data_IF_461538459302
#
_entry.id   IF_461538459302
#
_cell.length_a   1.000
_cell.length_b   1.000
_cell.length_c   1.000
_cell.angle_alpha   90.00
_cell.angle_beta   90.00
_cell.angle_gamma   90.00
#
_symmetry.space_group_name_H-M   'P 1'
#
loop_
_entity.id
_entity.type
_entity.pdbx_description
1 polymer ?
#
# COMPACT_ATOMS: atom_id res chain seq x y z
N UNK A 1 -20.96 15.88 -6.74
CA UNK A 1 -19.83 16.21 -6.82
C UNK A 1 -18.99 14.95 -6.97
N UNK A 2 -18.54 14.69 -7.67
CA UNK A 2 -17.31 13.15 -7.76
C UNK A 2 -16.31 13.67 -7.02
N UNK A 3 -15.48 12.67 -6.18
CA UNK A 3 -14.32 12.39 -6.13
C UNK A 3 -13.39 11.86 -6.43
N UNK A 4 -14.02 10.77 -7.52
CA UNK A 4 -13.21 9.51 -8.08
C UNK A 4 -11.84 10.43 -8.66
N UNK A 5 -12.37 11.39 -9.99
CA UNK A 5 -11.21 12.36 -10.79
C UNK A 5 -9.83 12.28 -9.89
N UNK A 6 -10.01 12.67 -8.65
CA UNK A 6 -9.32 13.65 -7.85
C UNK A 6 -8.47 11.94 -7.05
N UNK A 7 -8.96 10.93 -6.60
CA UNK A 7 -8.34 10.08 -5.95
C UNK A 7 -7.89 8.96 -7.32
N UNK A 8 -8.26 8.81 -8.40
CA UNK A 8 -7.93 8.23 -9.65
C UNK A 8 -6.15 9.20 -9.82
N UNK A 9 -5.89 10.86 -9.41
CA UNK A 9 -5.28 11.26 -9.54
C UNK A 9 -4.07 10.85 -8.93
N UNK A 10 -4.37 10.95 -7.67
CA UNK A 10 -3.69 11.20 -6.68
C UNK A 10 -3.10 9.59 -6.39
N UNK A 11 -3.61 8.44 -6.67
CA UNK A 11 -2.79 7.30 -6.88
C UNK A 11 -2.14 6.83 -7.91
N UNK A 12 -2.34 7.70 -8.94
CA UNK A 12 -1.71 7.80 -10.16
C UNK A 12 -0.38 8.46 -9.90
N UNK A 13 -0.20 9.51 -8.91
CA UNK A 13 1.21 9.70 -8.53
C UNK A 13 2.02 9.04 -8.03
N UNK A 14 1.43 7.86 -7.19
CA UNK A 14 2.16 6.22 -6.42
C UNK A 14 2.46 5.39 -7.66
N UNK A 15 1.90 5.46 -8.78
CA UNK A 15 2.39 4.45 -9.55
C UNK A 15 1.30 3.03 -9.22
N UNK A 16 -0.50 3.74 -8.64
CA UNK A 16 -1.10 2.55 -8.17
C UNK A 16 -2.08 3.07 -9.75
N UNK A 17 -2.79 2.21 -10.15
CA UNK A 17 -3.70 2.46 -10.73
C UNK A 17 -5.49 1.75 -9.96
N UNK A 18 -6.70 2.61 -10.10
CA UNK A 18 -7.71 2.35 -9.92
C UNK A 18 -7.80 1.26 -10.40
N UNK A 19 -9.27 0.18 -9.92
CA UNK A 19 -9.24 -0.76 -10.26
C UNK A 19 -11.07 -0.55 -10.58
N UNK A 20 -11.17 -0.51 -11.59
CA UNK A 20 -13.23 -0.29 -12.05
C UNK A 20 -13.54 -1.54 -11.54
N UNK A 21 -13.04 -2.75 -11.58
CA UNK A 21 -13.48 -4.48 -11.40
C UNK A 21 -14.60 -4.42 -10.12
N UNK A 22 -15.37 -5.13 -10.64
CA UNK A 22 -16.43 -5.32 -9.27
C UNK A 22 -15.63 -6.44 -8.12
N UNK A 23 -14.52 -6.60 -8.57
CA UNK A 23 -14.00 -7.67 -7.33
C UNK A 23 -13.28 -7.42 -6.16
N UNK A 24 -13.66 -7.80 -5.07
CA UNK A 24 -12.31 -7.53 -4.24
C UNK A 24 -13.45 -6.78 -2.88
N UNK A 25 -12.97 -5.64 -2.67
CA UNK A 25 -13.72 -5.17 -1.55
C UNK A 25 -13.77 -3.46 -1.97
N UNK A 26 -15.06 -2.53 -2.15
CA UNK A 26 -15.05 -1.76 -2.55
C UNK A 26 -14.72 -0.21 -1.53
N UNK A 27 -13.72 0.27 -1.89
CA UNK A 27 -13.36 1.62 -0.89
C UNK A 27 -14.68 2.66 -1.19
N UNK A 28 -15.19 3.26 -0.50
CA UNK A 28 -16.66 4.17 -0.58
C UNK A 28 -15.89 5.47 0.01
N UNK A 29 -16.17 6.99 -0.30
CA UNK A 29 -15.71 8.26 0.35
C UNK A 29 -16.88 8.41 1.45
N UNK A 30 -16.39 8.22 2.79
CA UNK A 30 -17.49 8.74 3.44
C UNK A 30 -18.19 10.26 3.45
N UNK A 31 -17.65 11.36 2.07
CA UNK A 31 -18.75 12.52 2.22
C UNK A 31 -19.75 12.27 1.31
N UNK A 32 -19.79 11.07 0.54
CA UNK A 32 -20.34 11.43 -0.73
C UNK A 32 -21.08 9.89 -0.74
N UNK A 33 -20.87 8.86 -0.08
CA UNK A 33 -20.56 7.49 -0.42
C UNK A 33 -20.54 6.41 -1.43
N UNK A 34 -19.67 7.33 -3.03
CA UNK A 34 -19.33 6.94 -3.97
C UNK A 34 -18.16 6.01 -3.90
N UNK A 35 -18.41 4.98 -4.71
CA UNK A 35 -17.17 3.51 -4.91
C UNK A 35 -15.87 4.30 -5.56
N UNK A 36 -14.91 4.69 -5.14
CA UNK A 36 -13.53 4.91 -5.51
C UNK A 36 -13.06 4.05 -6.40
N UNK A 37 -12.72 2.97 -5.78
CA UNK A 37 -11.94 1.55 -6.38
C UNK A 37 -12.00 0.60 -5.57
N UNK A 38 -11.97 -1.07 -6.39
CA UNK A 38 -12.27 -1.93 -5.28
C UNK A 38 -10.67 -2.30 -5.46
N UNK A 39 -10.38 -3.00 -3.69
CA UNK A 39 -9.04 -3.60 -3.67
C UNK A 39 -8.93 -5.32 -3.76
N UNK A 40 -8.33 -5.77 -4.34
CA UNK A 40 -8.59 -7.31 -4.89
C UNK A 40 -8.19 -7.92 -3.54
N UNK A 41 -8.53 -9.08 -3.04
CA UNK A 41 -8.23 -9.55 -1.74
C UNK A 41 -6.96 -10.55 -2.38
N UNK A 42 -6.25 -10.52 -1.19
CA UNK A 42 -5.38 -11.86 -1.41
C UNK A 42 -5.81 -13.25 -1.15
N UNK A 43 -5.27 -14.22 -1.48
CA UNK A 43 -5.46 -15.18 -1.26
C UNK A 43 -4.33 -16.22 -0.17
N UNK A 44 -4.26 -17.37 0.18
CA UNK A 44 -3.42 -17.81 1.19
C UNK A 44 -1.73 -17.79 0.44
N UNK A 45 -2.10 -18.37 -1.13
CA UNK A 45 -0.88 -18.38 -1.55
C UNK A 45 0.30 -16.95 -1.85
N UNK A 46 -0.94 -15.64 -1.98
CA UNK A 46 -0.10 -14.85 -1.83
C UNK A 46 0.63 -14.46 -0.54
N UNK A 47 -0.18 -14.63 0.70
CA UNK A 47 0.45 -14.73 1.52
C UNK A 47 1.41 -15.51 2.48
N UNK A 48 1.39 -16.50 1.67
CA UNK A 48 2.67 -17.81 1.75
C UNK A 48 3.09 -16.72 0.90
N UNK A 49 3.89 -16.35 -0.47
CA UNK A 49 4.37 -15.55 -0.48
C UNK A 49 5.37 -14.19 -0.15
N UNK A 50 4.64 -13.76 0.87
CA UNK A 50 4.74 -12.38 1.40
C UNK A 50 5.30 -13.10 2.68
N UNK A 51 5.16 -13.80 3.25
CA UNK A 51 5.79 -13.97 4.18
C UNK A 51 7.28 -15.00 3.54
N UNK A 52 7.47 -15.40 2.87
CA UNK A 52 8.70 -16.22 2.81
C UNK A 52 9.13 -14.88 1.69
N UNK A 53 9.03 -14.03 1.26
CA UNK A 53 9.72 -12.77 1.02
C UNK A 53 10.03 -11.91 1.89
N UNK A 54 9.55 -11.80 3.20
CA UNK A 54 9.73 -11.11 4.63
C UNK A 54 10.73 -11.74 4.93
N UNK A 55 11.07 -13.49 5.28
CA UNK A 55 12.06 -14.38 5.51
C UNK A 55 13.07 -14.05 5.00
N UNK A 56 13.44 -13.75 3.72
CA UNK A 56 14.36 -13.36 2.98
C UNK A 56 14.87 -11.84 3.23
N UNK A 57 14.11 -10.97 2.87
CA UNK A 57 14.32 -9.69 3.25
C UNK A 57 15.18 -9.86 5.23
N UNK A 58 14.45 -10.41 5.66
CA UNK A 58 14.52 -10.11 7.33
C UNK A 58 16.30 -10.84 7.33
N UNK A 59 16.73 -11.83 6.64
CA UNK A 59 18.08 -12.24 6.48
C UNK A 59 19.26 -11.41 5.94
N UNK A 60 19.28 -10.42 5.32
CA UNK A 60 19.93 -9.07 4.63
C UNK A 60 19.57 -7.87 5.67
N UNK A 61 18.14 -7.37 5.97
CA UNK A 61 18.34 -6.53 6.78
C UNK A 61 18.54 -6.59 8.60
N UNK A 62 18.96 -7.94 8.76
CA UNK A 62 19.39 -7.91 10.66
C UNK A 62 20.78 -7.90 10.39
N UNK A 63 21.42 -7.68 9.30
CA UNK A 63 22.68 -7.34 9.43
C UNK A 63 23.35 -5.76 8.98
N UNK A 64 22.28 -4.78 8.61
CA UNK A 64 22.33 -3.52 8.53
C UNK A 64 22.69 -2.90 9.95
N UNK A 65 23.82 -2.27 9.81
CA UNK A 65 23.64 -1.70 11.44
C UNK A 65 22.79 -0.87 11.94
N UNK A 66 22.37 -1.15 13.38
CA UNK A 66 21.29 -0.50 14.22
C UNK A 66 21.07 0.85 13.76
N UNK A 67 22.33 1.75 13.89
CA UNK A 67 22.19 2.92 13.64
C UNK A 67 21.39 3.77 12.37
N UNK A 68 22.24 2.46 11.01
CA UNK A 68 21.55 2.68 9.60
C UNK A 68 19.97 2.15 9.61
N UNK A 69 19.74 1.15 10.17
CA UNK A 69 18.00 0.58 10.29
C UNK A 69 17.03 1.85 10.94
N UNK A 70 17.83 2.18 12.16
CA UNK A 70 16.90 3.80 12.95
C UNK A 70 16.95 4.87 12.04
N UNK A 71 17.98 4.96 10.98
CA UNK A 71 17.80 6.49 10.54
C UNK A 71 17.11 6.05 8.84
N UNK A 72 16.69 4.65 8.57
CA UNK A 72 15.46 4.60 7.43
C UNK A 72 14.20 4.91 8.40
N UNK A 73 14.10 4.78 9.49
CA UNK A 73 12.92 4.75 10.57
C UNK A 73 12.83 6.39 10.31
N UNK A 74 13.79 7.35 10.97
CA UNK A 74 13.74 8.60 11.07
C UNK A 74 12.80 8.94 9.80
N UNK A 75 13.58 8.55 8.63
CA UNK A 75 13.22 9.48 7.50
C UNK A 75 11.92 9.05 6.71
N UNK A 76 11.46 7.58 7.33
CA UNK A 76 10.00 7.33 7.22
C UNK A 76 8.97 8.23 7.97
N UNK A 77 9.68 8.81 9.17
CA UNK A 77 9.33 9.46 10.06
C UNK A 77 9.03 11.28 9.52
N UNK A 78 9.87 11.71 8.78
CA UNK A 78 9.96 12.65 7.88
C UNK A 78 9.02 12.51 6.71
N UNK A 79 9.01 11.81 6.19
CA UNK A 79 7.90 11.89 5.35
C UNK A 79 6.54 11.80 5.69
N UNK A 80 6.21 11.35 6.67
CA UNK A 80 4.42 11.40 7.11
C UNK A 80 4.67 12.78 7.67
N UNK A 81 5.21 13.34 8.06
CA UNK A 81 5.41 14.85 8.17
C UNK A 81 4.75 16.22 7.04
#
# INVERSE_FOLDING_TARGET
MSLLPLATTTLARFGLKTNASTGGIACRTPLTGETLTHIPLDGPGAAEAAMSAAMRAFADWRNVPAPRRGELVRLLGEELR
#
